data_IF_810991884597
#
_entry.id   IF_810991884597
#
_cell.length_a   1.000
_cell.length_b   1.000
_cell.length_c   1.000
_cell.angle_alpha   90.00
_cell.angle_beta   90.00
_cell.angle_gamma   90.00
#
_symmetry.space_group_name_H-M   'P 1'
#
loop_
_entity.id
_entity.type
_entity.pdbx_description
1 polymer ?
#
# COMPACT_ATOMS: atom_id res chain seq x y z
N UNK A 1 -2.62 22.50 -7.99
CA UNK A 1 -2.61 22.57 -6.18
C UNK A 1 -2.08 20.66 -5.83
N UNK A 2 -1.06 20.54 -6.24
CA UNK A 2 -0.17 19.17 -5.45
C UNK A 2 -0.73 19.16 -4.10
N UNK A 3 -1.85 18.86 -3.48
CA UNK A 3 -1.65 18.27 -2.57
C UNK A 3 -0.99 17.09 -1.81
N UNK A 4 0.33 17.49 -1.54
CA UNK A 4 1.02 16.91 -1.09
C UNK A 4 0.18 15.44 0.55
N UNK A 5 -0.02 13.77 -0.01
CA UNK A 5 -0.54 12.88 0.87
C UNK A 5 0.31 13.43 2.21
N UNK A 6 -0.88 14.08 3.02
CA UNK A 6 -1.16 13.95 4.58
C UNK A 6 -0.18 13.25 5.26
N UNK A 7 0.84 13.14 6.16
CA UNK A 7 1.94 12.41 7.26
C UNK A 7 0.38 11.44 8.00
N UNK A 8 0.40 9.99 7.70
CA UNK A 8 -0.47 9.33 8.24
C UNK A 8 0.33 8.14 8.76
N UNK A 9 -0.12 7.07 10.22
CA UNK A 9 0.25 5.91 10.73
C UNK A 9 -0.49 5.31 10.77
N UNK A 10 -0.21 3.74 10.24
CA UNK A 10 -1.28 2.42 10.47
C UNK A 10 -0.38 1.62 11.54
N UNK A 11 -1.48 0.82 11.73
CA UNK A 11 -0.87 -0.62 12.18
C UNK A 11 -0.60 -1.71 10.92
N UNK A 12 0.42 -2.46 11.23
CA UNK A 12 0.97 -3.49 9.68
C UNK A 12 0.27 -4.56 10.62
N UNK A 13 0.64 -5.77 9.68
CA UNK A 13 0.03 -6.89 9.92
C UNK A 13 0.13 -7.65 10.97
N UNK A 14 1.19 -7.19 11.75
CA UNK A 14 1.81 -7.76 12.93
C UNK A 14 1.47 -6.69 14.28
N UNK A 15 0.73 -5.99 14.20
CA UNK A 15 0.22 -4.94 14.97
C UNK A 15 1.06 -3.35 15.21
N UNK A 16 2.42 -3.66 14.80
CA UNK A 16 3.16 -2.60 14.67
C UNK A 16 3.19 -1.12 14.12
N UNK A 17 2.88 0.00 14.67
CA UNK A 17 2.48 1.29 14.10
C UNK A 17 4.02 1.31 13.14
N UNK A 18 3.68 2.06 12.36
CA UNK A 18 4.22 2.30 10.71
C UNK A 18 3.67 4.25 10.60
N UNK A 19 4.53 5.11 10.57
CA UNK A 19 4.17 5.73 9.56
C UNK A 19 4.84 6.24 8.00
N UNK A 20 4.00 6.79 7.13
CA UNK A 20 4.43 7.42 5.76
C UNK A 20 5.97 7.91 5.90
N UNK A 21 5.95 8.58 6.84
CA UNK A 21 7.63 9.21 7.08
C UNK A 21 8.49 8.21 7.33
N UNK A 22 8.59 7.43 7.71
CA UNK A 22 9.55 6.14 7.60
C UNK A 22 9.97 5.59 6.13
N UNK A 23 9.14 5.88 4.79
CA UNK A 23 9.35 5.56 3.76
C UNK A 23 10.09 7.17 2.83
N UNK A 24 10.33 8.26 3.39
CA UNK A 24 11.11 9.82 2.78
C UNK A 24 12.08 8.36 2.20
N UNK A 25 12.34 9.49 1.09
CA UNK A 25 13.39 8.71 0.07
C UNK A 25 13.44 7.76 -0.46
N UNK A 26 12.56 6.89 -0.42
CA UNK A 26 12.09 5.66 -1.58
C UNK A 26 10.82 5.85 -2.19
N UNK A 27 10.65 4.95 -3.47
CA UNK A 27 9.82 5.09 -4.39
C UNK A 27 8.87 3.97 -3.25
N UNK A 28 7.35 4.69 -2.92
CA UNK A 28 6.32 3.93 -2.48
C UNK A 28 5.26 3.77 -3.33
N UNK A 29 4.09 2.20 -3.16
CA UNK A 29 3.24 2.51 -4.17
C UNK A 29 2.44 1.83 -3.09
N UNK A 30 1.04 2.43 -2.74
CA UNK A 30 0.27 2.28 -1.97
C UNK A 30 -0.99 1.98 -2.29
N UNK A 31 -1.19 0.59 -1.63
CA UNK A 31 -2.80 -0.36 -2.58
C UNK A 31 -3.43 -0.33 -1.46
N UNK A 32 -4.97 0.21 -1.41
CA UNK A 32 -5.72 0.48 -0.82
C UNK A 32 -6.50 -0.80 -1.36
N UNK A 33 -7.44 -1.60 -0.53
CA UNK A 33 -7.73 -2.78 0.05
C UNK A 33 -8.18 -3.52 0.85
N UNK A 34 -9.87 -4.39 0.83
CA UNK A 34 -10.34 -5.07 2.13
C UNK A 34 -10.18 -6.57 1.71
N UNK A 35 -10.08 -7.48 2.48
CA UNK A 35 -9.90 -8.94 2.22
C UNK A 35 -11.61 -9.54 1.91
N UNK A 36 -12.57 -8.88 2.35
CA UNK A 36 -14.13 -9.10 1.72
C UNK A 36 -14.28 -8.47 0.77
N UNK A 37 -13.65 -8.63 -0.22
CA UNK A 37 -13.83 -7.87 -1.56
C UNK A 37 -13.90 -9.03 -3.09
N UNK A 38 -15.00 -9.37 -2.94
CA UNK A 38 -15.50 -10.50 -3.08
C UNK A 38 -15.14 -10.63 -4.94
N UNK A 39 -14.81 -9.87 -5.64
CA UNK A 39 -14.46 -9.39 -7.27
C UNK A 39 -13.52 -8.48 -7.28
N UNK A 40 -13.06 -7.82 -6.95
CA UNK A 40 -12.45 -6.52 -7.44
C UNK A 40 -11.07 -6.57 -6.70
N UNK A 41 -10.65 -7.06 -5.77
CA UNK A 41 -9.26 -6.90 -4.83
C UNK A 41 -8.06 -7.69 -5.19
N UNK A 42 -8.59 -8.87 -5.68
CA UNK A 42 -7.73 -10.04 -6.34
C UNK A 42 -6.69 -9.89 -7.81
N UNK A 43 -7.50 -9.24 -8.33
CA UNK A 43 -6.49 -8.98 -9.65
C UNK A 43 -5.44 -7.84 -9.42
N UNK A 44 -5.29 -6.80 -8.58
CA UNK A 44 -4.24 -5.65 -8.59
C UNK A 44 -2.94 -6.30 -7.92
N UNK A 45 -3.48 -7.38 -6.68
CA UNK A 45 -2.16 -7.87 -6.06
C UNK A 45 -1.55 -8.71 -6.97
N UNK A 46 -2.24 -9.36 -7.74
CA UNK A 46 -1.81 -10.79 -8.63
C UNK A 46 -0.92 -10.03 -9.46
N UNK A 47 -1.42 -9.05 -10.44
CA UNK A 47 -1.02 -8.15 -11.07
C UNK A 47 0.44 -7.90 -11.38
N UNK A 48 0.86 -6.74 -9.68
CA UNK A 48 2.16 -6.79 -8.95
C UNK A 48 2.75 -7.72 -9.05
N UNK A 49 2.73 -8.43 -8.26
CA UNK A 49 3.61 -9.39 -7.93
C UNK A 49 3.79 -10.45 -9.38
N UNK A 50 3.06 -10.82 -10.12
CA UNK A 50 3.41 -11.06 -11.73
C UNK A 50 4.31 -10.02 -12.92
N UNK A 51 4.53 -8.58 -12.39
CA UNK A 51 5.27 -7.93 -12.82
C UNK A 51 6.52 -7.61 -12.27
N UNK A 52 7.04 -7.66 -11.05
CA UNK A 52 8.04 -8.17 -10.05
C UNK A 52 8.83 -9.07 -10.27
N UNK A 53 8.43 -10.02 -11.20
CA UNK A 53 8.94 -11.16 -11.61
C UNK A 53 9.38 -11.10 -13.02
N UNK A 54 8.97 -10.36 -13.54
CA UNK A 54 9.58 -10.19 -15.08
C UNK A 54 10.87 -9.06 -15.55
#
# INVERSE_FOLDING_TARGET
MDLAAPDFSLRDTKGQGVSIADFRDKLVYLMFGYLSCDQVCHAQSLTFYLRKGS
#
